data_IF_819708496529
#
_entry.id   IF_819708496529
#
_cell.length_a   1.000
_cell.length_b   1.000
_cell.length_c   1.000
_cell.angle_alpha   90.00
_cell.angle_beta   90.00
_cell.angle_gamma   90.00
#
_symmetry.space_group_name_H-M   'P 1'
#
loop_
_entity.id
_entity.type
_entity.pdbx_description
1 polymer ?
#
# COMPACT_ATOMS: atom_id res chain seq x y z
N UNK A 1 -20.39 -1.34 3.27
CA UNK A 1 -18.72 -1.27 4.13
C UNK A 1 -17.77 -1.72 3.25
N UNK A 2 -16.75 -1.13 3.53
CA UNK A 2 -15.43 -1.58 2.91
C UNK A 2 -14.32 -2.24 4.06
N UNK A 3 -14.15 -3.62 3.72
CA UNK A 3 -13.38 -4.23 4.15
C UNK A 3 -11.85 -3.90 4.07
N UNK A 4 -11.05 -3.75 4.61
CA UNK A 4 -9.81 -3.29 4.27
C UNK A 4 -8.46 -4.03 5.07
N UNK A 5 -7.60 -4.83 4.48
CA UNK A 5 -6.35 -5.14 5.84
C UNK A 5 -4.73 -4.77 4.79
N UNK A 6 -3.81 -4.59 5.48
CA UNK A 6 -2.71 -3.94 5.26
C UNK A 6 -1.86 -5.59 5.73
N UNK A 7 -0.85 -6.01 4.88
CA UNK A 7 0.00 -7.09 4.84
C UNK A 7 1.47 -6.51 4.99
N UNK A 8 2.20 -5.89 6.18
CA UNK A 8 3.85 -5.70 5.48
C UNK A 8 4.58 -6.49 5.32
N UNK A 9 5.61 -6.75 4.68
CA UNK A 9 6.40 -7.39 4.67
C UNK A 9 7.65 -6.97 4.22
N UNK A 10 8.85 -7.54 5.14
CA UNK A 10 9.99 -6.78 4.90
C UNK A 10 11.43 -7.64 4.75
N UNK A 11 12.18 -7.24 3.71
CA UNK A 11 13.26 -7.47 3.36
C UNK A 11 14.59 -6.80 3.54
N UNK A 12 15.89 -7.60 4.14
CA UNK A 12 16.96 -6.58 4.14
C UNK A 12 18.17 -7.24 3.35
N UNK A 13 18.61 -6.65 2.38
CA UNK A 13 19.81 -7.16 1.81
C UNK A 13 21.02 -5.94 1.67
N UNK A 14 22.20 -6.52 1.57
CA UNK A 14 23.07 -5.22 1.07
C UNK A 14 22.95 -4.01 1.26
N UNK A 15 22.80 -4.05 2.99
CA UNK A 15 22.40 -2.53 3.53
C UNK A 15 21.08 -1.75 2.81
N UNK A 16 19.84 -2.23 2.12
CA UNK A 16 19.22 -2.12 1.89
C UNK A 16 18.28 -2.82 2.32
N UNK A 17 16.85 -2.01 2.14
CA UNK A 17 15.73 -2.42 3.04
C UNK A 17 14.45 -1.93 1.96
N UNK A 18 13.77 -3.19 2.01
CA UNK A 18 12.47 -2.82 1.14
C UNK A 18 11.59 -3.02 1.96
N UNK A 19 10.38 -2.63 2.04
CA UNK A 19 8.92 -2.87 2.53
C UNK A 19 8.34 -2.96 1.69
N UNK A 20 7.22 -3.82 1.92
CA UNK A 20 5.93 -4.28 1.26
C UNK A 20 4.91 -4.05 1.95
N UNK A 21 3.73 -3.32 1.38
CA UNK A 21 2.51 -2.99 1.86
C UNK A 21 1.72 -3.58 0.57
N UNK A 22 0.85 -4.49 1.73
CA UNK A 22 -0.05 -4.93 0.36
C UNK A 22 -1.41 -4.43 0.70
N UNK A 23 -2.12 -3.60 0.70
CA UNK A 23 -3.73 -3.19 0.51
C UNK A 23 -4.63 -4.19 0.07
N UNK A 24 -5.66 -4.58 0.50
CA UNK A 24 -6.85 -5.40 0.35
C UNK A 24 -8.18 -4.69 0.60
N UNK A 25 -9.09 -4.77 -0.41
CA UNK A 25 -10.51 -4.23 -0.34
C UNK A 25 -11.28 -5.28 -0.79
N UNK A 26 -12.10 -5.90 0.28
CA UNK A 26 -13.05 -7.11 0.62
C UNK A 26 -14.57 -6.61 -0.05
N UNK A 27 -14.56 -4.69 0.01
CA UNK A 27 -15.69 -4.64 -0.56
C UNK A 27 -16.27 -4.77 -1.46
N UNK A 28 -17.40 -4.25 -2.50
CA UNK A 28 -17.88 -4.22 -3.32
C UNK A 28 -17.64 -2.32 -3.95
N UNK A 29 -17.03 -1.85 -3.12
CA UNK A 29 -16.54 -0.50 -4.10
C UNK A 29 -15.01 -0.03 -3.83
N UNK A 30 -14.60 0.69 -4.78
CA UNK A 30 -13.06 0.72 -4.66
C UNK A 30 -12.79 1.93 -3.68
N UNK A 31 -11.87 1.89 -2.99
CA UNK A 31 -11.39 2.83 -2.17
C UNK A 31 -10.51 3.83 -2.80
N UNK A 32 -11.01 4.98 -3.00
CA UNK A 32 -10.15 6.00 -4.09
C UNK A 32 -10.01 7.29 -3.23
N UNK A 33 -9.53 8.60 -3.93
CA UNK A 33 -9.11 9.49 -3.58
C UNK A 33 -10.34 10.65 -2.30
N UNK A 34 -11.48 10.21 -2.15
CA UNK A 34 -12.47 10.39 -1.74
C UNK A 34 -12.79 9.81 0.05
N UNK A 35 -11.99 8.60 0.10
CA UNK A 35 -11.78 7.62 0.87
C UNK A 35 -11.04 8.16 1.96
N UNK A 36 -10.01 9.44 1.61
CA UNK A 36 -8.82 9.77 2.78
C UNK A 36 -8.37 8.15 3.11
N UNK A 37 -7.58 7.71 2.58
CA UNK A 37 -6.57 6.49 2.86
C UNK A 37 -5.22 7.07 3.49
N UNK A 38 -4.50 7.13 4.33
CA UNK A 38 -3.24 7.73 4.70
C UNK A 38 -2.29 6.41 5.25
N UNK A 39 -1.07 5.55 5.39
CA UNK A 39 -0.29 4.96 5.92
C UNK A 39 0.83 5.98 6.28
N UNK A 40 0.88 5.43 7.95
CA UNK A 40 1.84 6.57 8.42
C UNK A 40 3.12 5.12 8.96
N UNK A 41 4.25 5.31 8.86
CA UNK A 41 5.40 4.57 9.61
C UNK A 41 6.48 5.68 9.64
N UNK A 42 7.03 4.64 10.88
CA UNK A 42 8.39 5.05 11.49
C UNK A 42 9.85 4.37 11.30
N UNK A 43 10.16 4.56 10.59
CA UNK A 43 11.89 3.33 10.40
C UNK A 43 12.22 3.63 11.71
N UNK A 44 12.99 2.47 12.04
CA UNK A 44 13.88 2.21 13.28
C UNK A 44 14.85 0.98 12.61
N UNK A 45 16.00 1.46 12.06
CA UNK A 45 16.63 2.55 12.27
C UNK A 45 16.06 3.20 10.89
N UNK A 46 16.77 4.67 10.69
CA UNK A 46 16.31 5.50 10.11
C UNK A 46 16.74 5.19 8.41
N UNK A 47 15.83 5.14 7.52
CA UNK A 47 16.48 4.90 5.85
C UNK A 47 16.49 6.57 5.45
N UNK A 48 17.81 6.09 4.44
CA UNK A 48 18.04 7.10 3.48
C UNK A 48 17.70 6.52 2.04
N UNK A 49 17.80 8.14 1.30
CA UNK A 49 17.52 7.73 -0.14
C UNK A 49 16.39 6.49 -0.58
N UNK A 50 15.36 7.27 -0.13
CA UNK A 50 14.36 6.35 -0.24
C UNK A 50 13.52 6.41 -1.79
N UNK A 51 12.73 5.44 -2.19
CA UNK A 51 12.20 4.78 -3.31
C UNK A 51 11.06 4.39 -2.89
N UNK A 52 9.70 5.04 -3.54
CA UNK A 52 8.26 4.99 -3.02
C UNK A 52 7.96 4.13 -4.76
N UNK A 53 7.19 3.08 -4.71
CA UNK A 53 6.45 2.76 -6.20
C UNK A 53 5.03 2.05 -5.17
N UNK A 54 4.45 2.58 -6.08
CA UNK A 54 2.73 2.21 -5.91
C UNK A 54 2.03 1.21 -7.45
N UNK A 55 1.78 0.40 -6.49
CA UNK A 55 1.33 -0.64 -8.35
C UNK A 55 2.50 -0.89 -9.44
N UNK A 56 4.01 -0.37 -8.89
CA UNK A 56 5.23 -0.41 -9.73
C UNK A 56 5.29 1.27 -10.28
N UNK A 57 4.66 2.00 -9.95
CA UNK A 57 4.80 3.15 -10.49
C UNK A 57 5.42 4.02 -9.27
N UNK A 58 6.39 4.63 -9.98
CA UNK A 58 7.36 5.36 -9.21
C UNK A 58 6.57 6.83 -8.51
N UNK A 59 6.39 6.85 -7.05
CA UNK A 59 6.33 8.01 -6.34
C UNK A 59 7.18 9.09 -6.48
N UNK A 60 6.45 10.40 -6.20
CA UNK A 60 7.14 11.92 -6.22
C UNK A 60 7.04 12.76 -4.87
N UNK A 61 8.44 12.16 -3.60
CA UNK A 61 7.84 13.04 -2.92
C UNK A 61 7.60 14.45 -3.01
N UNK A 62 6.36 14.77 -1.81
CA UNK A 62 5.42 16.40 -1.60
C UNK A 62 4.59 15.93 -2.51
N UNK A 63 4.64 14.80 -3.42
CA UNK A 63 3.20 14.75 -4.04
C UNK A 63 2.05 13.67 -3.22
N UNK A 64 2.58 12.76 -3.70
CA UNK A 64 2.17 11.32 -3.00
C UNK A 64 2.94 11.19 -1.73
N UNK A 65 3.58 11.68 -1.19
CA UNK A 65 4.32 11.04 0.13
C UNK A 65 5.00 12.24 1.01
N UNK A 66 5.33 11.75 2.15
CA UNK A 66 6.14 12.76 2.46
C UNK A 66 7.17 11.74 3.59
N UNK A 67 8.52 12.08 3.56
CA UNK A 67 9.44 11.44 4.49
C UNK A 67 10.35 12.17 4.91
N UNK A 68 10.68 12.45 6.29
CA UNK A 68 11.69 13.05 7.06
C UNK A 68 12.46 12.11 7.49
N UNK A 69 13.96 12.13 7.02
CA UNK A 69 15.09 11.21 6.97
C UNK A 69 15.44 11.89 8.39
N UNK A 70 15.37 13.09 9.02
CA UNK A 70 15.38 13.16 11.02
C UNK A 70 14.96 12.03 11.69
N UNK A 71 13.78 11.67 11.49
CA UNK A 71 13.26 11.31 12.39
C UNK A 71 12.88 9.73 11.94
N UNK A 72 12.42 9.67 10.65
CA UNK A 72 12.55 8.55 10.01
C UNK A 72 10.93 7.99 9.90
N UNK A 73 10.34 9.43 9.91
CA UNK A 73 9.07 9.03 9.25
C UNK A 73 8.43 9.15 7.99
N UNK A 74 7.82 8.05 7.66
CA UNK A 74 7.04 8.48 6.55
C UNK A 74 5.68 8.45 6.53
N UNK A 75 4.38 9.28 5.63
CA UNK A 75 3.19 9.62 5.49
C UNK A 75 2.74 9.41 4.13
N UNK A 76 1.70 8.77 3.68
CA UNK A 76 1.38 8.76 2.23
C UNK A 76 0.12 10.19 2.48
N UNK A 77 0.10 10.71 1.30
CA UNK A 77 -0.73 12.11 1.11
C UNK A 77 -2.13 11.52 0.92
N UNK A 78 -3.28 12.41 1.36
CA UNK A 78 -4.17 12.31 1.72
C UNK A 78 -5.16 12.40 -0.21
N UNK A 79 -5.17 11.12 -0.64
CA UNK A 79 -6.12 11.08 -2.20
C UNK A 79 -4.99 10.03 -2.97
N UNK A 80 -3.68 10.33 -2.45
CA UNK A 80 -2.47 9.23 -3.32
C UNK A 80 -2.74 7.64 -3.07
N UNK A 81 -3.73 7.00 -2.22
CA UNK A 81 -4.12 5.48 -2.04
C UNK A 81 -5.20 5.37 -2.66
N UNK A 82 -5.09 4.31 -3.55
CA UNK A 82 -6.01 3.58 -3.84
C UNK A 82 -6.67 2.18 -4.17
N UNK A 83 -7.82 1.33 -3.89
CA UNK A 83 -7.66 0.30 -3.86
C UNK A 83 -8.60 -0.05 -4.70
N UNK A 84 -8.86 -1.01 -5.76
CA UNK A 84 -9.80 -1.27 -6.69
C UNK A 84 -11.20 -2.14 -5.60
N UNK A 85 -12.12 -2.56 -5.98
CA UNK A 85 -13.23 -2.43 -5.51
C UNK A 85 -12.76 -4.23 -5.66
N UNK A 86 -13.41 -5.24 -4.63
CA UNK A 86 -13.04 -6.49 -5.23
C UNK A 86 -14.10 -7.31 -6.41
N UNK A 87 -13.43 -8.21 -6.89
CA UNK A 87 -14.42 -8.44 -7.67
C UNK A 87 -15.69 -9.92 -6.87
N UNK A 88 -16.26 -10.31 -7.43
CA UNK A 88 -17.53 -11.20 -6.78
C UNK A 88 -17.85 -12.15 -7.98
N UNK A 89 -17.31 -13.21 -8.01
CA UNK A 89 -17.99 -14.63 -8.84
C UNK A 89 -18.54 -15.72 -8.55
N UNK A 90 -19.51 -16.38 -9.13
CA UNK A 90 -20.46 -16.96 -8.99
C UNK A 90 -20.42 -18.05 -10.04
N UNK A 91 -20.29 -19.67 -9.86
CA UNK A 91 -19.87 -20.89 -10.38
C UNK A 91 -21.55 -20.89 -10.58
N UNK A 92 -21.69 -20.91 -11.65
CA UNK A 92 -22.96 -21.75 -12.95
C UNK A 92 -23.39 -22.93 -11.97
N UNK A 93 -22.96 -23.88 -12.05
CA UNK A 93 -22.86 -25.47 -11.45
C UNK A 93 -23.18 -25.85 -10.09
N UNK A 94 -22.45 -25.07 -9.58
CA UNK A 94 -22.00 -25.12 -8.20
C UNK A 94 -23.55 -24.02 -7.22
N UNK A 95 -23.45 -22.89 -7.49
CA UNK A 95 -23.87 -21.59 -7.05
C UNK A 95 -22.91 -20.85 -6.11
N UNK A 96 -21.82 -21.80 -5.83
CA UNK A 96 -21.37 -21.26 -4.88
C UNK A 96 -20.12 -19.69 -5.52
N UNK A 97 -20.36 -19.09 -4.61
CA UNK A 97 -19.56 -17.49 -5.06
C UNK A 97 -17.97 -17.18 -4.41
N UNK A 98 -17.25 -16.73 -4.57
CA UNK A 98 -16.20 -16.34 -4.81
C UNK A 98 -15.72 -15.27 -4.69
N UNK A 99 -15.19 -14.80 -4.02
CA UNK A 99 -14.56 -12.89 -3.51
C UNK A 99 -12.97 -13.09 -3.95
N UNK A 100 -12.87 -11.88 -4.91
CA UNK A 100 -11.26 -11.96 -5.06
C UNK A 100 -11.13 -10.38 -4.97
N UNK A 101 -9.93 -10.43 -3.52
CA UNK A 101 -9.79 -9.05 -3.06
C UNK A 101 -9.42 -7.86 -4.08
N UNK A 102 -9.98 -6.48 -4.26
CA UNK A 102 -9.09 -5.66 -4.88
C UNK A 102 -7.35 -5.60 -4.04
N UNK A 103 -6.69 -5.49 -4.72
CA UNK A 103 -5.49 -5.63 -4.17
C UNK A 103 -4.40 -4.10 -4.64
N UNK A 104 -3.61 -3.50 -3.67
CA UNK A 104 -2.83 -2.48 -4.35
C UNK A 104 -1.38 -2.61 -3.15
N UNK A 105 -0.50 -1.90 -3.67
CA UNK A 105 0.75 -2.65 -3.49
C UNK A 105 1.76 -1.61 -3.15
N UNK A 106 1.84 -0.98 -2.24
CA UNK A 106 3.28 -0.04 -1.90
C UNK A 106 4.47 -0.61 -1.21
N UNK A 107 5.59 -0.55 -2.27
CA UNK A 107 7.15 -0.88 -1.85
C UNK A 107 7.86 0.39 -1.54
N UNK A 108 8.48 0.27 -0.45
CA UNK A 108 9.39 1.63 0.14
C UNK A 108 10.68 0.53 0.25
N UNK A 109 11.84 1.68 -0.79
CA UNK A 109 13.36 0.80 -0.02
C UNK A 109 14.11 1.70 -0.08
N UNK A 110 14.38 2.08 0.89
CA UNK A 110 15.88 2.57 1.67
C UNK A 110 16.99 1.77 2.15
N UNK A 111 18.29 2.70 2.18
CA UNK A 111 19.45 2.30 2.86
C UNK A 111 19.27 2.49 4.06
N UNK A 112 19.84 1.72 4.91
CA UNK A 112 20.34 1.71 6.02
C UNK A 112 21.80 2.72 6.16
#
# INVERSE_FOLDING_TARGET
>A
AISKSISPTMVAENGTLTYTLTLQNRGNTAADAGDELVITDTFDPILKNLTVRFNGTLWTQGVHYTYDETTGTFATVVGALTVPAATFTQDAATGVFTVDPGTSELTITGSL
#
